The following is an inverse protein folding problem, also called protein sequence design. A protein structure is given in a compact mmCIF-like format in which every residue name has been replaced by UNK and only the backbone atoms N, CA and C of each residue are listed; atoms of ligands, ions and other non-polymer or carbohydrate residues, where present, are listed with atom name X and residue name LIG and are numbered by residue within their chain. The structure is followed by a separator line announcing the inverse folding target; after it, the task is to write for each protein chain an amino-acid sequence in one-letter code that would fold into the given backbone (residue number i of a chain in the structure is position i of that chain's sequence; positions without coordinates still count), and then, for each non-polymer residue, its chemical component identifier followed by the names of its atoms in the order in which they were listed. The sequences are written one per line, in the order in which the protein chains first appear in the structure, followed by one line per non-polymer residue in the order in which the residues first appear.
data_IF_832901834456
#
_entry.id   IF_832901834456
#
_cell.length_a   1.000
_cell.length_b   1.000
_cell.length_c   1.000
_cell.angle_alpha   90.00
_cell.angle_beta   90.00
_cell.angle_gamma   90.00
#
_symmetry.space_group_name_H-M   'P 1'
#
loop_
_entity.id
_entity.type
_entity.pdbx_description
1 polymer ?
#
# COMPACT_ATOMS: atom_id res chain seq x y z
N UNK A 1 -4.24 -36.59 -26.81
CA UNK A 1 -4.55 -35.52 -27.84
C UNK A 1 -4.40 -34.48 -27.00
N UNK A 2 -3.39 -33.49 -27.13
CA UNK A 2 -3.15 -31.92 -27.39
C UNK A 2 -1.42 -31.81 -26.73
N UNK A 3 -0.32 -31.02 -27.34
CA UNK A 3 -0.33 -29.51 -27.04
C UNK A 3 -0.46 -28.94 -27.99
N UNK A 4 -1.35 -27.53 -27.68
CA UNK A 4 -1.58 -26.85 -28.85
C UNK A 4 -0.78 -25.65 -28.63
N UNK A 5 0.29 -24.98 -29.60
CA UNK A 5 0.86 -24.67 -30.65
C UNK A 5 1.12 -23.17 -29.51
N UNK A 6 2.47 -22.60 -29.31
CA UNK A 6 3.00 -21.50 -29.39
C UNK A 6 2.63 -20.91 -30.50
N UNK A 7 2.77 -19.35 -30.24
CA UNK A 7 2.98 -18.51 -30.93
C UNK A 7 3.19 -16.78 -29.47
N UNK A 8 4.30 -17.03 -29.71
CA UNK A 8 5.12 -15.53 -29.14
C UNK A 8 6.36 -15.24 -29.76
N UNK A 9 6.96 -13.95 -30.42
CA UNK A 9 7.90 -14.12 -31.55
C UNK A 9 8.78 -13.71 -30.50
N UNK A 10 9.86 -14.47 -30.78
CA UNK A 10 11.53 -14.47 -30.48
C UNK A 10 11.95 -13.00 -30.53
N UNK A 11 12.54 -12.51 -29.45
CA UNK A 11 13.22 -11.31 -29.49
C UNK A 11 13.96 -11.98 -28.32
N UNK A 12 14.68 -12.39 -28.73
CA UNK A 12 16.28 -12.97 -27.62
C UNK A 12 17.10 -11.54 -27.41
N UNK A 13 16.86 -11.35 -25.76
CA UNK A 13 17.14 -10.16 -24.98
C UNK A 13 17.08 -11.12 -23.88
N UNK A 14 18.83 -12.03 -23.86
CA UNK A 14 19.16 -12.76 -23.07
C UNK A 14 19.31 -12.86 -21.38
N UNK A 15 18.19 -11.82 -20.82
CA UNK A 15 18.54 -11.35 -19.46
C UNK A 15 17.35 -11.21 -18.84
N UNK A 16 16.42 -11.19 -19.49
CA UNK A 16 15.23 -10.17 -19.20
C UNK A 16 13.83 -11.66 -19.01
N UNK A 17 13.62 -12.25 -18.16
CA UNK A 17 12.86 -13.52 -17.81
C UNK A 17 12.72 -13.94 -16.63
N UNK A 18 11.98 -13.98 -15.71
CA UNK A 18 11.48 -14.23 -14.81
C UNK A 18 12.26 -15.77 -14.22
N UNK A 19 13.06 -15.81 -12.95
CA UNK A 19 13.99 -17.21 -12.98
C UNK A 19 12.93 -17.68 -12.05
N UNK A 20 12.33 -17.51 -11.40
CA UNK A 20 11.58 -18.37 -9.83
C UNK A 20 10.55 -19.24 -10.52
N UNK A 21 9.98 -19.53 -12.13
CA UNK A 21 9.07 -20.25 -12.25
C UNK A 21 7.59 -19.35 -11.89
N UNK A 22 6.34 -20.27 -12.71
CA UNK A 22 5.41 -19.36 -12.31
C UNK A 22 4.95 -19.63 -10.86
N UNK A 23 5.32 -20.45 -10.12
CA UNK A 23 4.49 -20.88 -8.81
C UNK A 23 5.50 -18.94 -8.20
N UNK A 24 6.93 -19.20 -8.24
CA UNK A 24 7.50 -17.96 -7.74
C UNK A 24 6.71 -16.37 -8.28
N UNK A 25 6.47 -16.75 -9.68
CA UNK A 25 5.69 -15.67 -9.70
C UNK A 25 4.65 -14.91 -9.31
N UNK A 26 3.69 -15.83 -8.89
CA UNK A 26 2.18 -15.86 -8.29
C UNK A 26 2.82 -15.19 -7.00
N UNK A 27 3.79 -15.95 -6.12
CA UNK A 27 3.73 -15.37 -4.60
C UNK A 27 4.88 -14.17 -5.04
N UNK A 28 5.16 -13.66 -5.97
CA UNK A 28 5.59 -12.21 -5.87
C UNK A 28 4.64 -11.19 -6.56
N UNK A 29 4.00 -11.83 -7.06
CA UNK A 29 2.94 -10.57 -7.57
C UNK A 29 1.62 -10.29 -6.17
N UNK A 30 1.44 -11.65 -5.61
CA UNK A 30 0.64 -11.81 -4.49
C UNK A 30 1.49 -10.69 -2.91
N UNK A 31 2.80 -10.78 -2.92
CA UNK A 31 3.46 -10.34 -1.36
C UNK A 31 3.51 -8.47 -1.79
N UNK A 32 4.13 -8.14 -3.78
CA UNK A 32 3.41 -6.79 -3.77
C UNK A 32 1.71 -6.16 -4.35
N UNK A 33 1.52 -6.94 -4.58
CA UNK A 33 0.05 -6.59 -4.20
C UNK A 33 -0.47 -6.15 -2.74
N UNK A 34 0.07 -7.32 -1.57
CA UNK A 34 -0.28 -6.92 -0.10
C UNK A 34 0.38 -5.53 0.40
N UNK A 35 1.80 -5.27 -0.25
CA UNK A 35 2.50 -4.16 0.00
C UNK A 35 1.68 -3.04 -0.10
N UNK A 36 1.65 -2.92 -1.30
CA UNK A 36 0.92 -1.85 -1.84
C UNK A 36 -0.05 -1.42 -1.39
N UNK A 37 -1.35 -2.26 -1.06
CA UNK A 37 -2.46 -2.01 -0.30
C UNK A 37 -2.68 -1.30 0.95
N UNK A 38 -1.39 -1.99 1.98
CA UNK A 38 -1.03 -1.68 2.87
C UNK A 38 -0.71 -0.46 2.72
N UNK A 39 0.48 -0.46 2.16
CA UNK A 39 1.02 1.10 2.31
C UNK A 39 0.45 2.16 2.08
N UNK A 40 -0.44 2.15 0.98
CA UNK A 40 -1.61 3.07 0.84
C UNK A 40 -2.29 3.20 1.93
N UNK A 41 -2.67 2.39 2.31
CA UNK A 41 -3.90 2.12 4.30
C UNK A 41 -3.00 3.07 4.75
N UNK A 42 -1.82 2.60 5.17
CA UNK A 42 -0.65 3.74 6.12
C UNK A 42 -0.35 4.87 6.07
N UNK A 43 -0.49 5.53 4.39
CA UNK A 43 -0.39 6.72 4.17
C UNK A 43 -1.85 7.51 4.51
N UNK A 44 -2.86 6.75 4.56
CA UNK A 44 -3.74 7.25 4.82
C UNK A 44 -4.28 6.96 6.27
N UNK A 45 -3.96 6.13 7.35
CA UNK A 45 -3.92 6.20 8.48
C UNK A 45 -3.03 7.17 9.27
N UNK A 46 -1.97 7.42 8.45
CA UNK A 46 -0.95 8.61 9.17
C UNK A 46 -1.56 9.95 8.93
N UNK A 47 -2.09 10.41 7.87
CA UNK A 47 -2.68 11.64 7.67
C UNK A 47 -4.09 11.90 8.70
N UNK A 48 -4.86 10.81 8.88
CA UNK A 48 -5.66 10.54 9.99
C UNK A 48 -5.02 11.40 11.40
N UNK A 49 -4.16 10.72 11.40
CA UNK A 49 -3.86 10.36 13.17
C UNK A 49 -3.29 11.82 13.41
N UNK A 50 -2.26 12.58 12.37
CA UNK A 50 -1.71 13.95 12.25
C UNK A 50 -2.87 14.91 12.35
N UNK A 51 -3.92 14.62 11.71
CA UNK A 51 -5.50 15.30 11.62
C UNK A 51 -5.90 15.34 13.55
N UNK A 52 -6.17 14.07 13.74
CA UNK A 52 -6.52 14.31 15.40
C UNK A 52 -5.58 14.82 16.22
N UNK A 53 -3.96 14.82 16.01
CA UNK A 53 -2.78 15.65 16.81
C UNK A 53 -3.01 17.10 16.60
N UNK A 54 -3.00 17.65 15.49
CA UNK A 54 -3.50 19.18 15.15
C UNK A 54 -4.89 20.04 15.69
N UNK A 55 -6.14 19.76 14.79
CA UNK A 55 -7.39 19.94 15.54
C UNK A 55 -7.50 19.48 16.52
N UNK A 56 -8.07 18.11 16.62
CA UNK A 56 -8.79 17.78 17.91
C UNK A 56 -7.94 17.78 18.71
N UNK A 57 -6.51 17.41 19.14
CA UNK A 57 -5.46 17.61 20.11
C UNK A 57 -5.82 16.11 20.85
N UNK A 58 -6.93 15.21 20.46
CA UNK A 58 -6.93 13.72 21.13
C UNK A 58 -5.49 12.89 20.69
N UNK A 59 -4.98 12.56 21.76
CA UNK A 59 -4.12 11.99 21.99
C UNK A 59 -4.51 9.87 21.33
N UNK A 60 -3.82 9.31 20.23
CA UNK A 60 -4.19 8.15 19.77
C UNK A 60 -3.11 7.17 20.93
N UNK A 61 -4.18 5.68 21.61
CA UNK A 61 -3.46 5.51 22.14
C UNK A 61 -2.71 4.36 21.56
N UNK A 62 -1.37 3.99 21.97
CA UNK A 62 -0.83 2.65 21.26
C UNK A 62 -1.49 1.35 20.66
N UNK A 63 -2.46 0.82 21.57
CA UNK A 63 -2.90 -0.15 21.36
C UNK A 63 -3.96 -0.20 20.08
N UNK A 64 -4.35 1.10 20.37
CA UNK A 64 -5.48 1.34 18.83
C UNK A 64 -4.46 1.86 17.57
N UNK A 65 -3.52 2.22 17.68
CA UNK A 65 -2.33 2.03 16.56
C UNK A 65 -1.67 0.83 15.93
N UNK A 66 -1.80 -0.27 16.77
CA UNK A 66 -1.49 -1.55 16.69
C UNK A 66 -3.12 -2.46 16.07
N UNK A 67 -3.86 -2.40 16.74
CA UNK A 67 -5.41 -2.39 16.29
C UNK A 67 -5.65 -1.92 14.49
N UNK A 68 -5.51 -0.91 14.63
CA UNK A 68 -5.24 -0.34 13.00
C UNK A 68 -4.64 -1.52 11.95
N UNK A 69 -3.39 -0.88 12.70
CA UNK A 69 -2.40 -1.96 11.96
C UNK A 69 -2.53 -2.84 11.28
N UNK A 70 -2.72 -3.94 12.83
CA UNK A 70 -3.75 -5.40 12.41
C UNK A 70 -4.50 -5.19 11.17
N UNK A 71 -5.47 -4.95 11.50
CA UNK A 71 -6.92 -4.58 10.35
C UNK A 71 -6.21 -4.28 8.97
N UNK A 72 -5.11 -3.32 8.67
CA UNK A 72 -4.56 -2.80 7.78
C UNK A 72 -4.29 -4.23 6.66
N UNK A 73 -2.85 -5.37 7.39
CA UNK A 73 -2.54 -6.14 7.08
C UNK A 73 -3.22 -6.85 6.46
N UNK A 74 -4.41 -7.46 7.73
CA UNK A 74 -5.41 -8.52 7.50
C UNK A 74 -6.30 -8.32 6.15
N UNK A 75 -6.96 -6.70 5.79
CA UNK A 75 -7.69 -6.92 4.63
C UNK A 75 -6.47 -6.62 3.35
N UNK A 76 -5.52 -5.94 3.29
CA UNK A 76 -4.32 -6.22 2.32
C UNK A 76 -4.13 -7.84 1.55
N UNK A 77 -3.95 -8.51 2.82
CA UNK A 77 -3.76 -10.01 2.49
C UNK A 77 -5.34 -10.54 1.84
N UNK A 78 -6.13 -9.95 2.56
CA UNK A 78 -7.96 -10.55 1.67
C UNK A 78 -7.93 -10.14 0.78
N UNK A 79 -8.04 -8.95 0.06
CA UNK A 79 -7.85 -8.08 -0.93
C UNK A 79 -6.82 -8.88 -2.02
N UNK A 80 -5.56 -9.13 -1.71
CA UNK A 80 -4.52 -9.99 -2.40
C UNK A 80 -4.97 -11.40 -3.11
N UNK A 81 -5.62 -11.99 -1.79
CA UNK A 81 -6.23 -13.55 -1.75
C UNK A 81 -6.68 -13.57 -2.73
N UNK A 82 -7.92 -12.46 -2.97
CA UNK A 82 -9.03 -12.90 -4.04
C UNK A 82 -8.72 -13.19 -5.62
N UNK A 83 -7.51 -12.60 -6.11
CA UNK A 83 -6.83 -13.32 -7.32
C UNK A 83 -6.20 -14.27 -7.32
N UNK A 84 -6.11 -15.55 -6.03
CA UNK A 84 -5.38 -16.91 -5.95
C UNK A 84 -6.51 -17.37 -7.10
N UNK A 85 -6.29 -18.57 -7.04
CA UNK A 85 -6.47 -19.55 -8.18
C UNK A 85 -7.87 -20.21 -7.40
N UNK A 86 -7.99 -20.24 -6.09
CA UNK A 86 -8.70 -21.02 -5.23
C UNK A 86 -10.46 -19.97 -5.04
N UNK A 87 -9.97 -18.60 -5.80
CA UNK A 87 -11.40 -17.53 -5.27
C UNK A 87 -11.40 -17.71 -6.69
N UNK A 88 -10.63 -17.16 -8.03
CA UNK A 88 -11.22 -16.96 -9.07
C UNK A 88 -11.30 -16.18 -9.83
N UNK A 89 -11.42 -15.19 -8.74
CA UNK A 89 -11.74 -13.13 -9.03
C UNK A 89 -10.37 -12.91 -9.99
N UNK A 90 -9.71 -13.33 -10.33
CA UNK A 90 -8.18 -13.48 -11.15
C UNK A 90 -7.28 -14.40 -11.57
N UNK A 91 -6.19 -13.94 -12.13
CA UNK A 91 -5.15 -15.07 -11.98
C UNK A 91 -3.73 -13.85 -12.38
N UNK A 92 -2.76 -14.54 -11.44
CA UNK A 92 -1.69 -13.88 -11.34
C UNK A 92 -0.53 -14.32 -12.56
N UNK A 93 -0.20 -14.13 -13.52
CA UNK A 93 0.41 -14.50 -15.00
C UNK A 93 1.79 -13.48 -15.01
N UNK A 94 2.57 -14.26 -15.98
CA UNK A 94 3.61 -12.94 -16.69
C UNK A 94 3.00 -12.07 -17.14
N UNK A 95 3.63 -10.99 -17.15
CA UNK A 95 3.65 -9.41 -18.08
C UNK A 95 4.37 -10.16 -19.47
N UNK A 96 3.60 -9.59 -20.18
CA UNK A 96 4.10 -9.84 -21.68
C UNK A 96 5.18 -9.78 -22.16
N UNK A 97 6.12 -9.27 -21.18
CA UNK A 97 7.68 -8.64 -21.35
C UNK A 97 8.45 -9.71 -20.61
N UNK A 98 8.21 -10.99 -19.91
CA UNK A 98 8.32 -11.73 -18.91
C UNK A 98 9.36 -11.40 -17.99
N UNK A 99 9.48 -10.09 -17.86
CA UNK A 99 10.50 -9.62 -16.77
C UNK A 99 9.77 -9.54 -15.74
N UNK A 100 8.43 -10.06 -15.49
CA UNK A 100 7.99 -9.68 -14.50
C UNK A 100 6.91 -10.08 -14.27
N UNK A 101 5.40 -9.92 -13.07
CA UNK A 101 4.66 -10.66 -12.64
C UNK A 101 3.41 -9.77 -12.01
N UNK A 102 2.36 -10.07 -12.71
CA UNK A 102 1.10 -8.79 -13.14
C UNK A 102 -0.30 -9.48 -13.00
N UNK A 103 -1.22 -8.86 -12.73
CA UNK A 103 -2.27 -9.40 -12.41
C UNK A 103 -3.16 -9.75 -14.37
N UNK A 104 -3.18 -10.66 -14.86
CA UNK A 104 -3.33 -11.00 -16.03
C UNK A 104 -4.83 -10.37 -16.31
N UNK A 105 -5.08 -9.07 -16.96
CA UNK A 105 -6.34 -8.58 -17.40
C UNK A 105 -6.65 -8.55 -19.08
N UNK A 106 -5.45 -9.41 -19.97
CA UNK A 106 -6.12 -10.24 -20.77
C UNK A 106 -6.55 -11.40 -21.29
N UNK A 107 -7.35 -12.22 -19.99
CA UNK A 107 -7.86 -13.17 -20.11
C UNK A 107 -9.38 -12.29 -19.68
N UNK A 108 -9.99 -11.48 -19.60
CA UNK A 108 -10.85 -11.01 -19.71
C UNK A 108 -11.19 -10.47 -21.12
N UNK A 109 -10.24 -9.99 -21.96
CA UNK A 109 -9.89 -9.11 -23.60
C UNK A 109 -10.57 -10.54 -24.62
N UNK A 110 -10.15 -11.80 -23.99
CA UNK A 110 -10.06 -12.56 -25.05
C UNK A 110 -11.34 -13.35 -25.26
N UNK A 111 -12.46 -12.72 -23.95
CA UNK A 111 -13.72 -12.82 -24.22
C UNK A 111 -14.45 -10.92 -25.16
N UNK A 112 -13.77 -10.37 -24.92
CA UNK A 112 -14.53 -8.72 -25.56
C UNK A 112 -13.72 -8.97 -27.16
N UNK A 113 -13.15 -9.63 -27.37
CA UNK A 113 -12.51 -10.08 -29.06
C UNK A 113 -13.54 -10.96 -29.76
N UNK A 114 -13.86 -11.63 -29.07
CA UNK A 114 -15.02 -12.75 -29.36
C UNK A 114 -16.29 -12.00 -29.78
N UNK A 115 -17.10 -10.98 -28.85
CA UNK A 115 -17.98 -10.40 -29.67
C UNK A 115 -19.41 -11.31 -28.49
N UNK A 116 -18.90 -11.58 -27.65
CA UNK A 116 -19.70 -12.03 -26.20
C UNK A 116 -20.46 -11.14 -25.17
N UNK A 117 -20.83 -10.82 -25.54
CA UNK A 117 -21.87 -9.83 -24.55
C UNK A 117 -21.49 -9.96 -23.16
N UNK A 118 -20.52 -8.75 -22.91
CA UNK A 118 -19.41 -8.09 -21.90
C UNK A 118 -20.26 -8.00 -20.50
N UNK A 119 -21.26 -7.56 -20.56
CA UNK A 119 -22.99 -7.61 -19.44
C UNK A 119 -23.20 -8.67 -18.77
N UNK A 120 -23.30 -9.75 -19.52
CA UNK A 120 -24.20 -11.24 -19.11
C UNK A 120 -23.16 -12.45 -18.50
N UNK A 121 -21.83 -12.12 -18.76
CA UNK A 121 -20.50 -13.58 -18.61
C UNK A 121 -20.77 -12.75 -17.26
N UNK A 122 -20.72 -13.74 -15.91
CA UNK A 122 -20.80 -13.53 -14.12
C UNK A 122 -19.03 -13.26 -14.00
N UNK A 123 -17.88 -13.81 -15.00
CA UNK A 123 -16.73 -13.47 -14.26
C UNK A 123 -16.48 -12.21 -14.89
N UNK A 124 -16.63 -12.14 -16.01
CA UNK A 124 -16.33 -10.72 -16.57
C UNK A 124 -16.48 -9.25 -15.54
N UNK A 125 -18.11 -9.66 -14.83
CA UNK A 125 -17.90 -8.68 -13.51
C UNK A 125 -17.98 -8.64 -12.59
N UNK A 126 -17.21 -9.93 -12.02
CA UNK A 126 -16.22 -10.02 -10.80
C UNK A 126 -15.20 -9.26 -10.77
N UNK A 127 -14.79 -9.35 -11.82
CA UNK A 127 -13.37 -8.71 -12.51
C UNK A 127 -13.24 -7.67 -12.49
N UNK A 128 -14.23 -6.80 -13.70
CA UNK A 128 -14.41 -5.38 -13.42
C UNK A 128 -14.92 -4.64 -11.74
N UNK A 129 -15.72 -5.33 -11.05
CA UNK A 129 -15.83 -5.02 -9.95
C UNK A 129 -14.74 -4.99 -8.86
N UNK A 130 -14.02 -6.08 -8.83
CA UNK A 130 -12.97 -6.00 -8.04
C UNK A 130 -12.06 -4.84 -8.36
N UNK A 131 -11.48 -4.67 -9.77
CA UNK A 131 -10.65 -3.53 -10.05
C UNK A 131 -11.49 -1.99 -9.59
N UNK A 132 -12.25 -1.61 -9.77
CA UNK A 132 -13.34 -0.98 -8.94
C UNK A 132 -13.40 -1.00 -7.85
N UNK A 133 -13.50 -1.24 -7.00
CA UNK A 133 -13.46 -1.34 -5.89
C UNK A 133 -12.48 -1.05 -5.12
N UNK A 134 -10.93 -1.66 -6.01
CA UNK A 134 -9.60 -1.53 -5.08
C UNK A 134 -9.59 0.11 -5.68
N UNK A 135 -9.54 0.54 -6.68
CA UNK A 135 -10.30 2.10 -7.08
C UNK A 135 -10.20 2.76 -6.52
N UNK A 136 -11.53 2.68 -5.93
CA UNK A 136 -12.56 3.31 -4.86
C UNK A 136 -12.40 3.19 -3.69
N UNK A 137 -11.84 2.13 -3.32
CA UNK A 137 -11.70 1.97 -1.49
C UNK A 137 -10.09 1.91 -1.40
N UNK A 138 -9.22 1.70 -2.28
CA UNK A 138 -7.69 1.99 -1.82
C UNK A 138 -7.18 3.07 -2.41
N UNK A 139 -7.92 3.56 -3.30
CA UNK A 139 -7.05 5.05 -4.05
C UNK A 139 -8.46 6.09 -3.44
N UNK A 140 -9.37 6.11 -3.88
CA UNK A 140 -9.82 7.31 -3.35
C UNK A 140 -10.46 7.50 -2.08
N UNK A 141 -10.37 6.60 -1.25
CA UNK A 141 -10.56 7.00 0.66
C UNK A 141 -9.38 7.69 0.85
N UNK A 142 -8.52 6.65 0.85
CA UNK A 142 -6.91 7.29 1.67
C UNK A 142 -6.73 8.53 0.61
N UNK A 143 -7.13 8.82 -0.62
CA UNK A 143 -7.06 10.54 -1.03
C UNK A 143 -7.99 11.54 -0.53
N UNK A 144 -9.21 11.36 0.05
CA UNK A 144 -10.18 11.77 0.42
C UNK A 144 -9.73 12.15 2.05
N UNK A 145 -9.18 11.08 2.45
CA UNK A 145 -8.46 11.51 3.95
C UNK A 145 -7.67 12.26 4.26
N UNK A 146 -6.45 12.39 3.05
CA UNK A 146 -5.53 13.56 2.80
C UNK A 146 -5.44 14.65 2.70
N UNK A 147 -7.07 14.46 1.85
CA UNK A 147 -7.21 15.88 1.32
C UNK A 147 -7.80 16.79 2.51
N UNK A 148 -8.99 15.75 2.95
CA UNK A 148 -9.54 16.57 4.01
C UNK A 148 -8.78 17.04 5.61
N UNK A 149 -7.52 16.02 5.84
CA UNK A 149 -6.83 16.76 6.43
C UNK A 149 -5.95 17.64 6.15
N UNK A 150 -5.81 17.91 4.83
CA UNK A 150 -4.52 18.58 4.97
C UNK A 150 -5.38 19.95 4.86
N UNK A 151 -6.57 19.73 3.84
CA UNK A 151 -7.58 21.42 4.78
C UNK A 151 -7.36 21.55 5.50
N UNK A 152 -7.86 20.88 7.02
CA UNK A 152 -8.34 21.40 7.90
C UNK A 152 -7.27 21.63 8.62
N UNK A 153 -5.63 21.33 8.23
CA UNK A 153 -4.52 21.64 9.29
C UNK A 153 -4.02 22.99 8.04
N UNK A 154 -4.42 23.12 7.00
CA UNK A 154 -4.11 24.52 6.36
C UNK A 154 -4.79 25.71 6.85
N UNK A 155 -6.05 25.38 7.34
CA UNK A 155 -6.62 26.44 7.89
C UNK A 155 -6.37 26.72 9.37
N UNK A 156 -6.44 25.75 10.13
CA UNK A 156 -5.90 25.73 11.20
C UNK A 156 -4.50 26.61 11.23
N UNK A 157 -3.60 26.18 10.70
CA UNK A 157 -2.60 27.12 10.86
C UNK A 157 -2.35 27.98 10.22
N UNK A 158 -3.61 28.62 9.26
CA UNK A 158 -3.97 29.84 8.60
C UNK A 158 -4.29 30.90 9.69
N UNK A 159 -5.00 30.06 10.88
CA UNK A 159 -5.70 30.99 11.90
C UNK A 159 -4.41 31.69 12.60
N UNK A 160 -3.15 30.87 12.96
CA UNK A 160 -2.25 30.73 14.12
C UNK A 160 -1.12 31.57 13.70
N UNK A 161 -1.57 32.37 12.26
CA UNK A 161 -0.45 33.43 12.29
C UNK A 161 1.31 33.32 11.98
N UNK A 162 1.56 32.03 12.28
CA UNK A 162 2.81 31.41 12.15
C UNK A 162 3.57 30.64 10.79
N UNK A 163 3.18 31.31 9.53
CA UNK A 163 3.44 31.00 8.63
C UNK A 163 4.48 30.53 8.12
N UNK A 164 5.70 30.72 8.75
CA UNK A 164 7.16 30.67 8.02
C UNK A 164 7.40 28.74 8.01
N UNK A 165 6.80 27.76 8.79
CA UNK A 165 7.30 26.79 9.17
C UNK A 165 6.71 25.46 8.24
N UNK A 166 5.72 25.91 8.01
CA UNK A 166 4.00 25.00 7.14
C UNK A 166 3.99 24.27 5.94
N UNK A 167 4.73 24.98 4.86
CA UNK A 167 5.40 24.48 3.68
C UNK A 167 6.30 23.27 3.76
N UNK A 168 7.42 23.51 4.78
CA UNK A 168 8.21 22.61 5.24
C UNK A 168 7.86 21.08 5.60
N UNK A 169 7.26 21.41 6.95
CA UNK A 169 6.64 20.18 7.52
C UNK A 169 5.25 19.64 6.86
N UNK A 170 4.69 20.11 5.80
CA UNK A 170 4.04 19.26 5.00
C UNK A 170 4.66 18.52 3.88
N UNK A 171 5.54 18.90 3.26
CA UNK A 171 6.60 18.59 2.11
C UNK A 171 7.10 17.33 2.69
N UNK A 172 7.85 17.12 3.87
CA UNK A 172 8.45 16.19 4.64
C UNK A 172 7.95 15.26 5.16
N UNK A 173 6.87 15.04 5.15
CA UNK A 173 5.89 14.04 5.60
C UNK A 173 6.51 12.99 6.04
N UNK A 174 6.71 11.76 4.50
CA UNK A 174 7.22 10.77 5.33
C UNK A 174 8.13 10.67 5.93
N UNK A 175 9.43 11.20 5.79
CA UNK A 175 11.13 11.27 6.35
C UNK A 175 10.89 11.87 7.67
N UNK A 176 10.51 13.22 8.09
CA UNK A 176 10.13 13.59 9.12
C UNK A 176 8.79 13.28 10.18
N UNK A 177 8.09 11.95 9.93
CA UNK A 177 7.53 11.57 10.28
C UNK A 177 7.96 10.41 11.48
N UNK A 178 8.91 9.56 10.49
CA UNK A 178 9.73 8.72 11.38
C UNK A 178 10.95 9.37 12.29
N UNK A 179 11.38 10.26 12.04
CA UNK A 179 12.13 11.14 12.79
C UNK A 179 11.55 12.22 14.06
N UNK A 180 10.15 12.78 13.65
CA UNK A 180 9.56 12.95 14.76
C UNK A 180 8.88 12.29 15.66
N UNK A 181 8.91 11.16 15.23
CA UNK A 181 7.97 10.25 16.23
C UNK A 181 9.26 9.46 16.91
N UNK A 182 10.47 9.14 16.43
CA UNK A 182 11.44 8.46 17.33
C UNK A 182 11.97 9.46 17.97
N UNK A 183 12.46 10.87 18.17
CA UNK A 183 12.71 12.08 18.44
C UNK A 183 12.00 12.61 19.68
N UNK A 184 10.61 12.74 19.24
CA UNK A 184 9.71 13.14 20.59
C UNK A 184 9.09 12.28 21.27
N UNK A 185 9.54 11.14 21.50
CA UNK A 185 8.91 10.04 22.50
C UNK A 185 10.33 9.61 23.11
N UNK A 186 10.15 10.09 24.46
CA UNK A 186 11.42 9.98 25.34
C UNK A 186 11.76 8.57 25.97
N UNK A 187 10.80 7.42 25.37
CA UNK A 187 11.09 6.22 25.40
C UNK A 187 12.18 5.54 24.46
N UNK A 188 12.00 6.46 23.19
CA UNK A 188 12.82 5.95 21.63
C UNK A 188 14.32 6.92 22.04
N UNK A 189 13.93 7.82 21.92
CA UNK A 189 14.92 8.93 22.59
C UNK A 189 16.33 8.33 23.31
N UNK A 190 15.96 7.79 24.39
CA UNK A 190 17.10 7.14 25.37
C UNK A 190 17.60 6.02 24.88
N UNK A 191 17.04 5.11 24.12
CA UNK A 191 17.35 3.94 23.49
C UNK A 191 18.16 4.71 22.36
N UNK A 192 17.87 5.42 21.21
CA UNK A 192 18.86 5.46 20.23
C UNK A 192 19.99 6.57 21.06
N UNK A 193 19.88 7.44 21.78
CA UNK A 193 20.93 8.00 22.44
C UNK A 193 21.47 6.95 23.15
N UNK A 194 21.32 6.00 23.95
CA UNK A 194 22.06 5.14 24.69
C UNK A 194 22.79 4.19 23.19
N UNK A 195 22.32 3.88 22.20
CA UNK A 195 23.25 3.52 21.36
C UNK A 195 24.41 4.15 20.52
N UNK A 196 23.90 5.02 20.12
CA UNK A 196 25.28 6.50 19.31
C UNK A 196 26.38 6.72 20.47
N UNK A 197 25.68 6.92 21.72
CA UNK A 197 26.56 7.46 22.94
C UNK A 197 27.67 6.28 23.66
N UNK A 198 26.99 4.83 23.71
CA UNK A 198 27.67 4.19 23.96
C UNK A 198 27.59 4.03 25.63
N UNK A 199 26.40 5.05 26.31
CA UNK A 199 26.86 5.05 27.84
C UNK A 199 25.68 4.54 28.48
N UNK A 200 25.95 3.48 29.20
CA UNK A 200 25.31 3.01 29.99
C UNK A 200 24.76 3.74 31.11
N UNK A 201 23.39 4.18 31.52
CA UNK A 201 22.73 5.10 32.12
C UNK A 201 23.39 4.12 33.54
N UNK A 202 24.44 4.95 34.26
CA UNK A 202 24.66 5.10 35.46
C UNK A 202 23.58 5.70 36.33
N UNK A 203 22.59 5.08 36.83
CA UNK A 203 22.02 5.50 38.30
C UNK A 203 22.54 6.08 39.35
N UNK A 204 23.07 7.28 39.53
CA UNK A 204 22.92 7.61 40.76
C UNK A 204 22.32 7.82 41.39
N UNK A 205 22.43 6.75 42.53
CA UNK A 205 21.95 6.37 43.90
C UNK A 205 22.48 7.24 44.35
N UNK A 206 21.63 7.78 45.79
CA UNK A 206 21.66 8.73 46.44
C UNK A 206 22.70 7.54 47.36
#
# INVERSE_FOLDING_TARGET
MSPSGTRQSQVHVTLRYWPFGPKGCQIHAFQGLVSILAGISFLGAVAWDRYHMYCTKQKIFWSTSLTMTSIMWILAVLWSALPLPFIGWGVFDFEPMDVGCTLDYTRGDRSVRRGVIIFFSPMSRAYITYTLALVLLYLTFPLLIMHSSYCSIYTYFKKIHNFKALPVLAKLSPISNALLYAYNNEFYRGGIWQFLTGQRHMDKKN
#
